data_IF_966389750230
#
_entry.id   IF_966389750230
#
_cell.length_a   1.000
_cell.length_b   1.000
_cell.length_c   1.000
_cell.angle_alpha   90.00
_cell.angle_beta   90.00
_cell.angle_gamma   90.00
#
_symmetry.space_group_name_H-M   'P 1'
#
loop_
_entity.id
_entity.type
_entity.pdbx_description
1 polymer ?
#
# COMPACT_ATOMS: atom_id res chain seq x y z
N UNK A 1 31.55 2.49 4.08
CA UNK A 1 30.81 1.15 4.71
C UNK A 1 29.11 1.65 4.69
N UNK A 2 29.38 2.19 3.82
CA UNK A 2 27.64 2.55 3.91
C UNK A 2 26.96 2.83 2.28
N UNK A 3 27.48 2.20 1.63
CA UNK A 3 26.80 2.27 0.26
C UNK A 3 26.22 0.68 0.33
N UNK A 4 26.02 -0.24 0.87
CA UNK A 4 25.67 -1.53 0.96
C UNK A 4 24.17 -1.86 1.02
N UNK A 5 23.98 -1.24 2.04
CA UNK A 5 22.34 -1.34 2.90
C UNK A 5 21.00 -0.86 2.45
N UNK A 6 21.49 0.48 1.97
CA UNK A 6 20.65 1.16 0.51
C UNK A 6 19.81 -0.14 -0.65
N UNK A 7 20.55 -1.01 -1.38
CA UNK A 7 20.01 -2.17 -2.22
C UNK A 7 19.30 -3.71 -1.72
N UNK A 8 19.25 -3.49 0.02
CA UNK A 8 18.79 -4.56 0.40
C UNK A 8 17.25 -4.09 0.68
N UNK A 9 17.11 -2.60 0.72
CA UNK A 9 15.72 -2.47 1.30
C UNK A 9 15.47 -1.22 -0.13
N UNK A 10 15.61 -1.62 -0.86
CA UNK A 10 15.19 -0.98 -2.03
C UNK A 10 14.07 -1.24 -2.53
N UNK A 11 13.06 -0.84 -3.06
CA UNK A 11 11.84 -1.16 -3.82
C UNK A 11 10.88 -0.26 -4.68
N UNK A 12 12.00 0.82 -5.19
CA UNK A 12 11.77 1.27 -6.37
C UNK A 12 11.14 0.47 -7.46
N UNK A 13 10.33 1.18 -8.36
CA UNK A 13 9.54 0.30 -8.93
C UNK A 13 8.69 -0.96 -8.78
N UNK A 14 8.22 -0.99 -7.49
CA UNK A 14 7.96 -2.05 -6.66
C UNK A 14 6.32 -1.51 -6.47
N UNK A 15 5.27 -2.28 -6.61
CA UNK A 15 4.03 -2.08 -5.94
C UNK A 15 3.88 -2.96 -4.93
N UNK A 16 3.88 -2.89 -3.82
CA UNK A 16 3.35 -3.22 -2.33
C UNK A 16 1.76 -3.15 -1.71
N UNK A 17 1.10 -4.23 -1.79
CA UNK A 17 -0.49 -4.17 -1.01
C UNK A 17 -0.26 -4.19 0.65
N UNK A 18 -1.25 -3.95 0.95
CA UNK A 18 -1.25 -3.47 2.02
C UNK A 18 -2.40 -3.62 2.88
N UNK A 19 -3.05 -5.07 3.55
CA UNK A 19 -3.66 -5.07 3.98
C UNK A 19 -3.96 -4.42 5.25
N UNK A 20 -5.45 -3.87 6.11
CA UNK A 20 -5.90 -3.40 7.39
C UNK A 20 -4.60 -1.94 7.32
N UNK A 21 -4.54 -1.05 6.37
CA UNK A 21 -3.78 -0.44 6.25
C UNK A 21 -4.79 1.46 6.76
N UNK A 22 -5.76 1.01 7.57
CA UNK A 22 -6.44 2.26 7.60
C UNK A 22 -5.92 2.86 8.70
N UNK A 23 -4.89 2.17 9.78
CA UNK A 23 -4.51 2.79 11.03
C UNK A 23 -3.49 1.44 11.40
N UNK A 24 -2.74 2.19 12.72
CA UNK A 24 -1.76 1.47 13.73
C UNK A 24 -0.78 0.90 12.63
N UNK A 25 -0.62 -0.51 12.66
CA UNK A 25 0.84 -1.26 12.18
C UNK A 25 0.51 -0.99 10.63
N UNK A 26 -0.49 -1.19 10.26
CA UNK A 26 -0.71 -1.84 8.86
C UNK A 26 -0.48 -0.06 7.85
N UNK A 27 -0.90 0.77 8.70
CA UNK A 27 -0.77 2.53 8.20
C UNK A 27 1.00 2.94 8.51
N UNK A 28 1.73 2.38 9.62
CA UNK A 28 2.63 2.80 9.53
C UNK A 28 3.78 1.68 8.36
N UNK A 29 3.45 0.62 8.08
CA UNK A 29 3.92 -0.15 7.17
C UNK A 29 3.94 0.42 6.09
N UNK A 30 2.45 0.76 5.36
CA UNK A 30 2.24 1.03 4.24
C UNK A 30 3.09 2.26 4.03
N UNK A 31 3.06 3.32 4.84
CA UNK A 31 4.05 4.23 4.76
C UNK A 31 5.89 4.26 4.62
N UNK A 32 6.21 3.15 6.04
CA UNK A 32 7.60 2.63 5.46
C UNK A 32 7.91 1.82 3.94
N UNK A 33 6.85 1.28 3.54
CA UNK A 33 7.68 0.63 2.21
C UNK A 33 7.45 2.18 1.20
N UNK A 34 6.57 2.89 1.65
CA UNK A 34 6.31 4.13 0.59
C UNK A 34 7.30 4.60 0.53
N UNK A 35 8.45 4.98 1.56
CA UNK A 35 9.67 5.34 2.27
C UNK A 35 10.74 4.67 1.43
N UNK A 36 10.87 3.50 0.98
CA UNK A 36 11.69 2.92 0.38
C UNK A 36 11.60 2.92 -1.18
N UNK A 37 10.65 3.45 -1.81
CA UNK A 37 10.08 3.87 -3.20
C UNK A 37 9.17 2.91 -3.85
N UNK A 38 8.51 2.16 -2.65
CA UNK A 38 7.05 0.93 -3.34
C UNK A 38 6.18 2.39 -3.77
N UNK A 39 5.24 2.04 -4.67
CA UNK A 39 3.71 1.93 -4.80
C UNK A 39 2.69 1.34 -4.04
N UNK A 40 1.80 1.96 -3.25
CA UNK A 40 1.22 1.45 -2.13
C UNK A 40 -0.24 1.04 -3.08
N UNK A 41 -0.60 -0.20 -3.03
CA UNK A 41 -1.90 -0.68 -3.01
C UNK A 41 -2.91 -1.35 -1.36
N UNK A 42 -3.21 -0.18 -0.78
CA UNK A 42 -3.81 0.16 0.70
C UNK A 42 -5.25 -0.79 0.56
N UNK A 43 -5.98 -1.67 1.09
CA UNK A 43 -6.82 -2.92 1.24
C UNK A 43 -7.33 -2.12 2.89
N UNK A 44 -8.39 -1.99 3.25
CA UNK A 44 -9.02 -2.07 4.12
C UNK A 44 -10.85 -2.13 4.25
N UNK A 45 -11.43 -2.59 5.06
CA UNK A 45 -12.87 -2.79 5.22
C UNK A 45 -13.86 -0.88 5.67
N UNK A 46 -12.79 0.31 6.00
CA UNK A 46 -13.21 0.91 6.03
C UNK A 46 -12.76 2.14 4.91
N UNK A 47 -13.39 2.91 4.08
CA UNK A 47 -13.00 3.67 3.52
C UNK A 47 -11.91 4.50 3.59
N UNK A 48 -11.39 5.13 2.87
CA UNK A 48 -9.90 5.89 2.93
C UNK A 48 -10.00 7.01 2.58
N UNK A 49 -10.62 8.30 2.73
CA UNK A 49 -10.71 9.31 2.00
C UNK A 49 -9.33 9.99 1.35
N UNK A 50 -9.65 10.96 0.24
CA UNK A 50 -8.24 11.23 -0.38
C UNK A 50 -7.20 12.13 0.14
N UNK A 51 -7.79 12.93 0.97
CA UNK A 51 -6.94 13.64 2.31
C UNK A 51 -6.74 12.91 3.57
N UNK A 52 -7.01 11.82 3.65
CA UNK A 52 -6.27 10.88 4.97
C UNK A 52 -4.86 11.15 5.32
N UNK A 53 -4.50 10.94 5.90
CA UNK A 53 -3.20 11.57 6.61
C UNK A 53 -2.02 10.03 6.15
N UNK A 54 -2.73 9.12 5.92
CA UNK A 54 -1.99 7.72 5.72
C UNK A 54 -1.85 8.23 3.48
N UNK A 55 -2.53 8.91 3.37
CA UNK A 55 -2.58 9.41 1.41
C UNK A 55 -1.41 10.34 1.53
N UNK A 56 -1.82 11.59 2.43
CA UNK A 56 -1.24 12.60 2.27
C UNK A 56 0.48 12.31 2.81
N UNK A 57 0.85 11.18 3.76
CA UNK A 57 2.29 10.60 3.90
C UNK A 57 3.00 10.12 3.30
N UNK A 58 2.18 8.91 2.34
CA UNK A 58 2.51 8.07 1.19
C UNK A 58 2.86 9.47 -0.11
N UNK A 59 1.88 10.22 -0.52
CA UNK A 59 2.46 11.14 -1.63
C UNK A 59 3.50 12.12 -1.34
N UNK A 60 3.76 12.34 0.09
CA UNK A 60 5.10 13.06 0.80
C UNK A 60 6.19 11.89 0.26
N UNK A 61 6.32 11.07 0.00
CA UNK A 61 7.56 10.21 -0.76
C UNK A 61 7.63 10.14 -1.84
N UNK A 62 6.82 10.70 -2.50
CA UNK A 62 6.56 10.85 -4.15
C UNK A 62 6.11 9.49 -4.81
N UNK A 63 5.73 8.54 -3.95
CA UNK A 63 5.08 7.15 -4.37
C UNK A 63 3.21 7.57 -4.33
N UNK A 64 2.65 6.72 -5.05
CA UNK A 64 1.60 6.36 -5.37
C UNK A 64 0.56 5.99 -3.92
N UNK A 65 -0.57 6.37 -4.16
CA UNK A 65 -1.35 5.60 -2.94
C UNK A 65 -2.52 4.82 -3.60
N UNK A 66 -3.25 3.68 -4.05
CA UNK A 66 -4.79 3.59 -4.22
C UNK A 66 -5.22 2.56 -3.25
N UNK A 67 -6.45 2.94 -2.76
CA UNK A 67 -7.06 2.72 -2.17
C UNK A 67 -8.36 1.43 -2.65
N UNK A 68 -8.26 -0.06 -2.13
CA UNK A 68 -9.55 -0.78 -2.47
C UNK A 68 -10.21 -1.25 -0.75
N UNK A 69 -11.49 -1.52 -1.30
CA UNK A 69 -12.45 -1.61 0.06
C UNK A 69 -12.64 -3.62 0.02
N UNK A 70 -12.33 -3.74 0.73
CA UNK A 70 -12.56 -5.29 1.05
C UNK A 70 -13.00 -5.78 2.55
N UNK A 71 -13.81 -6.60 2.43
CA UNK A 71 -14.13 -7.32 4.02
C UNK A 71 -13.32 -8.50 3.99
N UNK A 72 -12.36 -8.85 4.82
CA UNK A 72 -12.01 -10.21 4.28
C UNK A 72 -12.11 -12.02 5.17
N UNK A 73 -13.63 -11.14 6.01
CA UNK A 73 -14.41 -12.20 6.39
C UNK A 73 -15.52 -13.05 5.26
N UNK A 74 -15.54 -11.99 3.93
CA UNK A 74 -16.51 -12.38 2.78
C UNK A 74 -15.00 -12.86 1.80
N UNK A 75 -15.03 -14.32 1.48
CA UNK A 75 -14.55 -14.88 0.66
C UNK A 75 -14.56 -14.59 -0.40
N UNK A 76 -15.42 -14.19 -1.25
CA UNK A 76 -15.68 -13.61 -2.97
C UNK A 76 -15.38 -12.56 -2.61
N UNK A 77 -15.47 -11.69 -1.85
CA UNK A 77 -14.83 -10.15 -2.13
C UNK A 77 -13.14 -10.37 -2.21
N UNK A 78 -12.43 -11.21 -1.68
CA UNK A 78 -10.87 -11.21 -1.41
C UNK A 78 -10.49 -11.83 -2.93
N UNK A 79 -11.70 -12.99 -3.38
CA UNK A 79 -11.36 -13.34 -5.05
C UNK A 79 -11.35 -12.14 -5.99
N UNK A 80 -12.59 -11.61 -5.56
CA UNK A 80 -13.17 -10.04 -6.34
C UNK A 80 -11.48 -8.89 -6.73
N UNK A 81 -10.96 -8.62 -5.68
CA UNK A 81 -10.19 -7.60 -5.28
C UNK A 81 -8.68 -8.15 -5.91
N UNK A 82 -8.58 -9.56 -5.99
CA UNK A 82 -7.21 -9.93 -6.51
C UNK A 82 -7.42 -9.93 -8.10
N UNK A 83 -8.33 -10.40 -8.60
CA UNK A 83 -8.63 -10.04 -9.98
C UNK A 83 -8.57 -8.51 -10.19
N UNK A 84 -9.61 -7.62 -9.83
CA UNK A 84 -9.12 -6.38 -9.92
C UNK A 84 -8.13 -5.71 -9.67
N UNK A 85 -7.61 -5.92 -8.13
CA UNK A 85 -5.70 -5.50 -8.72
C UNK A 85 -5.02 -6.26 -9.95
N UNK A 86 -4.83 -7.42 -10.31
CA UNK A 86 -3.76 -8.06 -11.22
C UNK A 86 -4.19 -7.21 -12.45
N UNK A 87 -5.76 -6.90 -12.47
CA UNK A 87 -6.32 -6.20 -13.69
C UNK A 87 -6.16 -4.72 -14.13
N UNK A 88 -5.90 -3.85 -12.75
CA UNK A 88 -5.68 -2.37 -12.78
C UNK A 88 -4.25 -2.11 -12.95
N UNK A 89 -3.00 -3.32 -12.05
CA UNK A 89 -1.60 -3.15 -11.99
C UNK A 89 -1.54 -4.06 -12.44
N UNK A 90 -0.85 -4.00 -13.67
CA UNK A 90 -0.11 -5.43 -14.51
C UNK A 90 1.38 -5.52 -14.14
#
# INVERSE_FOLDING_TARGET
MLESSGRIFDLSNKTAIVTGCSRGIGKAIAIGLARFGADIIGVSKSTIDSDADIVKQIEQTGQSFTHYQADFNQRDQIYHLVKEIKSKHP
#
